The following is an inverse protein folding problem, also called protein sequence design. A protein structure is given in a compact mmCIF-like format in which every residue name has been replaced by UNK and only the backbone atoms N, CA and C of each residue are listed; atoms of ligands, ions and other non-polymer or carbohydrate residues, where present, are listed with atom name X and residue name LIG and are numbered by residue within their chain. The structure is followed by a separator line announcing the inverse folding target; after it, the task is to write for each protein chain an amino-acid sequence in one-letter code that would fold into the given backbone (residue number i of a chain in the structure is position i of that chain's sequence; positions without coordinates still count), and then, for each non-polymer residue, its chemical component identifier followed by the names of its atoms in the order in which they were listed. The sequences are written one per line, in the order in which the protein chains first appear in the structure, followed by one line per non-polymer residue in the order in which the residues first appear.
data_IF_308046605629
#
_entry.id   IF_308046605629
#
_cell.length_a   1.000
_cell.length_b   1.000
_cell.length_c   1.000
_cell.angle_alpha   90.00
_cell.angle_beta   90.00
_cell.angle_gamma   90.00
#
_symmetry.space_group_name_H-M   'P 1'
#
loop_
_entity.id
_entity.type
_entity.pdbx_description
1 polymer ?
#
# COMPACT_ATOMS: atom_id res chain seq x y z
N UNK A 1 -18.21 51.27 -69.19
CA UNK A 1 -17.71 50.68 -67.93
C UNK A 1 -18.13 50.32 -67.07
N UNK A 2 -18.84 48.99 -66.93
CA UNK A 2 -19.63 48.03 -66.22
C UNK A 2 -19.07 47.21 -65.01
N UNK A 3 -19.09 47.80 -63.91
CA UNK A 3 -17.90 46.51 -63.03
C UNK A 3 -19.24 45.32 -62.20
N UNK A 4 -18.71 44.18 -63.07
CA UNK A 4 -19.35 43.15 -62.31
C UNK A 4 -19.33 42.80 -60.86
N UNK A 5 -19.91 41.89 -59.71
CA UNK A 5 -19.85 42.05 -58.22
C UNK A 5 -19.39 40.69 -58.23
N UNK A 6 -18.15 40.59 -57.52
CA UNK A 6 -17.61 38.94 -57.07
C UNK A 6 -18.50 38.74 -56.01
N UNK A 7 -19.29 37.45 -56.33
CA UNK A 7 -20.20 36.34 -55.27
C UNK A 7 -18.96 35.76 -54.76
N UNK A 8 -18.91 35.58 -52.88
CA UNK A 8 -18.50 35.31 -52.18
C UNK A 8 -19.37 34.00 -51.86
N UNK A 9 -19.00 32.46 -52.27
CA UNK A 9 -20.18 31.47 -51.49
C UNK A 9 -18.89 30.85 -50.84
N UNK A 10 -19.28 30.38 -49.44
CA UNK A 10 -18.96 29.44 -48.23
C UNK A 10 -18.56 28.50 -48.97
N UNK A 11 -17.28 28.01 -49.28
CA UNK A 11 -16.92 26.41 -49.40
C UNK A 11 -17.07 25.84 -48.02
N UNK A 12 -17.86 24.51 -47.86
CA UNK A 12 -18.46 23.78 -46.76
C UNK A 12 -17.24 22.50 -46.80
N UNK A 13 -16.55 22.58 -46.19
CA UNK A 13 -15.24 21.41 -45.90
C UNK A 13 -15.86 20.96 -44.65
N UNK A 14 -16.66 19.50 -45.55
CA UNK A 14 -17.12 18.93 -44.85
C UNK A 14 -15.90 17.26 -44.06
N UNK A 15 -15.83 17.48 -42.70
CA UNK A 15 -14.87 16.60 -42.21
C UNK A 15 -15.84 15.11 -41.95
N UNK A 16 -14.93 14.48 -42.71
CA UNK A 16 -15.80 13.04 -42.79
C UNK A 16 -14.52 12.85 -41.33
N UNK A 17 -14.80 12.21 -40.42
CA UNK A 17 -14.73 11.68 -38.84
C UNK A 17 -14.82 10.17 -39.49
N UNK A 18 -13.86 9.85 -39.57
CA UNK A 18 -13.50 8.00 -39.84
C UNK A 18 -12.94 7.70 -38.40
N UNK A 19 -14.12 7.50 -37.97
CA UNK A 19 -14.56 6.63 -36.55
C UNK A 19 -13.86 5.17 -36.92
N UNK A 20 -12.28 5.20 -36.45
CA UNK A 20 -11.80 4.21 -36.69
C UNK A 20 -12.33 3.16 -35.03
N UNK A 21 -13.29 2.04 -35.16
CA UNK A 21 -13.43 1.01 -33.79
C UNK A 21 -11.78 0.88 -33.23
N UNK A 22 -11.41 1.57 -31.87
CA UNK A 22 -10.46 0.91 -31.12
C UNK A 22 -10.51 -0.18 -30.51
N UNK A 23 -10.30 -1.35 -31.78
CA UNK A 23 -10.41 -2.84 -31.43
C UNK A 23 -9.54 -2.58 -30.03
N UNK A 24 -10.11 -3.44 -28.78
CA UNK A 24 -9.37 -3.46 -27.22
C UNK A 24 -8.52 -4.55 -27.63
N UNK A 25 -7.30 -4.24 -28.00
CA UNK A 25 -6.08 -5.13 -28.11
C UNK A 25 -6.15 -5.85 -26.54
N UNK A 26 -6.72 -7.56 -27.06
CA UNK A 26 -6.38 -8.30 -25.51
C UNK A 26 -4.82 -8.35 -25.49
N UNK A 27 -4.25 -7.63 -24.47
CA UNK A 27 -3.30 -7.64 -23.46
C UNK A 27 -2.87 -8.97 -23.62
N UNK A 28 -1.84 -9.65 -24.49
CA UNK A 28 -1.84 -11.07 -24.02
C UNK A 28 -0.18 -10.90 -22.45
N UNK A 29 -0.29 -10.98 -21.75
CA UNK A 29 0.64 -11.03 -20.38
C UNK A 29 2.08 -11.61 -21.01
N UNK A 30 3.01 -10.86 -21.33
CA UNK A 30 4.78 -11.21 -21.63
C UNK A 30 5.35 -11.91 -20.16
N UNK A 31 5.69 -13.00 -20.55
CA UNK A 31 6.15 -13.96 -19.30
C UNK A 31 7.71 -13.06 -18.77
N UNK A 32 7.32 -13.04 -17.69
CA UNK A 32 8.44 -12.40 -16.71
C UNK A 32 10.02 -12.12 -17.12
N UNK A 33 9.96 -13.67 -17.32
CA UNK A 33 11.31 -13.74 -17.90
C UNK A 33 11.73 -13.44 -19.16
N UNK A 34 11.11 -12.72 -20.64
CA UNK A 34 11.02 -12.03 -21.67
C UNK A 34 10.63 -10.48 -20.98
N UNK A 35 9.99 -10.02 -20.18
CA UNK A 35 9.31 -8.85 -20.35
C UNK A 35 10.96 -7.56 -20.20
N UNK A 36 11.26 -7.10 -21.08
CA UNK A 36 12.02 -5.92 -20.60
C UNK A 36 11.88 -5.04 -19.22
N UNK A 37 10.69 -4.78 -19.09
CA UNK A 37 10.13 -4.14 -17.95
C UNK A 37 10.51 -4.71 -16.20
N UNK A 38 10.55 -5.64 -16.46
CA UNK A 38 11.47 -6.18 -14.89
C UNK A 38 12.80 -5.99 -14.49
N UNK A 39 13.26 -5.48 -13.60
CA UNK A 39 14.71 -5.34 -12.86
C UNK A 39 15.36 -6.72 -12.76
N UNK A 40 16.57 -6.85 -13.40
CA UNK A 40 16.82 -8.45 -13.22
C UNK A 40 17.23 -9.14 -12.14
N UNK A 41 17.25 -8.55 -10.93
CA UNK A 41 17.03 -9.76 -9.82
C UNK A 41 15.72 -10.00 -9.04
N UNK A 42 15.01 -9.38 -9.88
CA UNK A 42 13.16 -9.13 -9.37
C UNK A 42 13.29 -10.26 -10.76
N UNK A 43 13.22 -10.26 -12.14
CA UNK A 43 13.09 -11.32 -12.96
C UNK A 43 13.81 -12.45 -12.23
N UNK A 44 15.22 -12.82 -12.07
CA UNK A 44 16.08 -13.93 -11.46
C UNK A 44 14.87 -14.60 -9.93
N UNK A 45 14.50 -13.18 -9.02
CA UNK A 45 13.29 -13.83 -8.17
C UNK A 45 12.15 -14.63 -8.15
N UNK A 46 11.41 -14.21 -9.64
CA UNK A 46 10.19 -14.98 -10.53
C UNK A 46 10.40 -16.12 -11.30
N UNK A 47 11.45 -16.42 -11.48
CA UNK A 47 11.97 -17.42 -11.97
C UNK A 47 11.94 -18.21 -10.76
N UNK A 48 12.46 -18.47 -9.75
CA UNK A 48 12.68 -19.03 -8.81
C UNK A 48 11.34 -19.61 -7.95
N UNK A 49 10.49 -18.47 -7.81
CA UNK A 49 9.16 -18.55 -7.66
C UNK A 49 8.17 -19.28 -8.38
N UNK A 50 8.11 -18.77 -9.82
CA UNK A 50 7.31 -20.03 -10.77
C UNK A 50 7.87 -20.90 -11.07
N UNK A 51 8.80 -21.77 -10.72
CA UNK A 51 9.74 -22.99 -10.92
C UNK A 51 9.48 -23.59 -9.63
N UNK A 52 8.78 -23.10 -8.79
CA UNK A 52 8.57 -23.95 -7.43
C UNK A 52 7.71 -25.29 -7.33
N UNK A 53 6.40 -24.96 -8.51
CA UNK A 53 5.33 -26.50 -8.26
C UNK A 53 4.63 -26.44 -7.09
N UNK A 54 4.68 -25.31 -6.21
CA UNK A 54 3.66 -25.54 -5.53
C UNK A 54 2.36 -25.01 -5.34
N UNK A 55 1.00 -25.35 -4.81
CA UNK A 55 -0.20 -24.73 -4.94
C UNK A 55 -0.01 -23.31 -4.84
N UNK A 56 -1.13 -22.67 -5.84
CA UNK A 56 -1.29 -21.25 -5.56
C UNK A 56 -1.65 -21.11 -3.89
N UNK A 57 -1.55 -19.45 -3.50
CA UNK A 57 -1.69 -19.34 -2.29
C UNK A 57 -3.15 -19.59 -1.87
N UNK A 58 -3.80 -19.02 -2.90
CA UNK A 58 -5.49 -18.54 -2.83
C UNK A 58 -6.23 -20.16 -2.61
N UNK A 59 -5.37 -21.77 -3.33
CA UNK A 59 -5.79 -22.71 -3.31
C UNK A 59 -4.86 -23.73 -1.43
N UNK A 60 -4.61 -22.61 -1.01
CA UNK A 60 -4.22 -23.44 0.41
C UNK A 60 -5.50 -23.13 1.50
N UNK A 61 -5.15 -23.49 2.47
CA UNK A 61 -5.60 -23.22 3.74
C UNK A 61 -4.68 -22.40 4.54
N UNK A 62 -5.42 -21.03 5.04
CA UNK A 62 -4.94 -19.57 5.40
C UNK A 62 -3.44 -19.89 6.03
N UNK A 63 -3.57 -20.76 7.08
CA UNK A 63 -2.40 -21.16 8.12
C UNK A 63 -1.27 -21.54 7.48
N UNK A 64 -1.33 -22.65 6.52
CA UNK A 64 -0.05 -23.03 4.98
C UNK A 64 0.06 -21.99 4.50
N UNK A 65 -0.57 -20.85 4.20
CA UNK A 65 0.00 -20.00 2.72
C UNK A 65 0.70 -18.60 3.93
N UNK A 66 0.47 -18.64 5.12
CA UNK A 66 0.93 -17.87 6.12
C UNK A 66 2.12 -18.26 6.51
N UNK A 67 2.81 -19.84 6.48
CA UNK A 67 3.82 -20.56 6.38
C UNK A 67 4.76 -20.12 4.99
N UNK A 68 3.87 -19.99 3.86
CA UNK A 68 5.11 -20.05 2.51
C UNK A 68 5.53 -18.63 2.94
N UNK A 69 4.77 -17.81 3.28
CA UNK A 69 5.67 -15.99 3.46
C UNK A 69 6.71 -16.18 3.98
N UNK A 70 6.36 -17.05 5.51
CA UNK A 70 7.48 -16.73 6.54
C UNK A 70 8.65 -17.27 5.78
N UNK A 71 8.25 -18.61 4.76
CA UNK A 71 9.13 -18.89 4.35
C UNK A 71 10.06 -18.03 3.51
N UNK A 72 9.45 -17.31 2.92
CA UNK A 72 10.02 -16.62 1.89
C UNK A 72 10.84 -15.84 2.45
N UNK A 73 10.02 -15.03 3.63
CA UNK A 73 11.37 -14.58 4.46
C UNK A 73 12.20 -15.04 5.33
N UNK A 74 12.65 -16.01 5.34
CA UNK A 74 13.20 -16.64 6.16
C UNK A 74 14.97 -17.25 5.43
N UNK A 75 14.24 -17.21 3.87
CA UNK A 75 15.69 -17.74 2.75
C UNK A 75 16.22 -17.10 2.60
N UNK A 76 16.68 -16.03 3.46
CA UNK A 76 17.38 -14.67 2.86
C UNK A 76 18.38 -14.28 4.72
N UNK A 77 19.48 -13.74 4.83
CA UNK A 77 20.03 -13.39 6.02
C UNK A 77 19.40 -12.12 5.88
N UNK A 78 19.11 -11.20 7.00
CA UNK A 78 18.93 -9.72 7.05
C UNK A 78 19.31 -9.16 7.97
N UNK A 79 19.90 -7.79 8.08
CA UNK A 79 20.34 -7.00 8.74
C UNK A 79 18.85 -6.44 9.91
N UNK A 80 19.10 -7.25 11.01
CA UNK A 80 18.00 -6.56 12.26
C UNK A 80 18.38 -5.67 13.10
N UNK A 81 19.56 -5.27 13.15
CA UNK A 81 20.49 -4.26 14.28
C UNK A 81 19.99 -2.91 14.37
N UNK A 82 20.45 -2.55 15.36
CA UNK A 82 20.11 -1.01 15.25
C UNK A 82 18.79 -0.55 15.88
N UNK A 83 17.73 -1.76 16.38
CA UNK A 83 16.42 -1.39 16.90
C UNK A 83 16.57 -2.43 17.95
N UNK A 84 15.74 -1.86 19.06
CA UNK A 84 14.88 -2.40 20.30
C UNK A 84 13.41 -2.73 19.84
N UNK A 85 13.39 -3.95 20.35
CA UNK A 85 11.51 -4.38 20.13
C UNK A 85 10.95 -4.86 21.34
N UNK A 86 9.64 -4.38 21.47
CA UNK A 86 8.74 -4.77 22.99
C UNK A 86 7.94 -4.77 22.30
N UNK A 87 6.88 -5.54 23.07
CA UNK A 87 5.27 -5.93 22.72
C UNK A 87 4.60 -5.10 24.26
N UNK A 88 3.37 -4.84 23.86
CA UNK A 88 2.07 -4.16 24.87
C UNK A 88 0.98 -4.44 24.11
N UNK A 89 0.09 -5.09 25.07
CA UNK A 89 -1.41 -5.29 24.88
C UNK A 89 -2.14 -4.43 25.23
N UNK A 90 -2.59 -3.47 24.44
CA UNK A 90 -3.43 -1.98 25.07
C UNK A 90 -4.84 -2.46 24.53
N UNK A 91 -5.70 -1.75 25.35
CA UNK A 91 -7.66 -1.66 25.22
C UNK A 91 -7.69 -0.37 25.26
N UNK A 92 -8.36 0.06 23.74
CA UNK A 92 -9.01 1.50 23.29
C UNK A 92 -10.55 0.87 22.77
N UNK A 93 -11.21 1.71 23.33
CA UNK A 93 -12.94 1.70 22.87
C UNK A 93 -13.13 0.38 22.43
N UNK A 94 -12.91 -0.07 24.00
CA UNK A 94 -13.50 -1.72 23.86
C UNK A 94 -12.78 -2.64 23.29
N UNK A 95 -11.68 -2.57 22.64
CA UNK A 95 -10.82 -3.61 21.50
C UNK A 95 -9.56 -3.26 22.36
N UNK A 96 -9.08 -4.94 22.71
CA UNK A 96 -7.87 -5.79 22.85
C UNK A 96 -6.81 -5.44 21.57
N UNK A 97 -5.90 -5.05 21.68
CA UNK A 97 -5.06 -5.33 20.55
C UNK A 97 -3.51 -5.08 21.00
N UNK A 98 -2.81 -6.28 19.94
CA UNK A 98 -1.46 -6.09 20.76
C UNK A 98 -0.70 -5.64 19.67
N UNK A 99 0.30 -4.46 20.03
CA UNK A 99 1.92 -3.55 19.69
C UNK A 99 2.79 -3.98 19.36
N UNK A 100 3.64 -3.93 18.83
CA UNK A 100 4.96 -4.15 18.62
C UNK A 100 6.07 -2.94 18.52
N UNK A 101 5.99 -2.63 19.48
CA UNK A 101 7.15 -0.94 19.31
C UNK A 101 8.54 -1.50 19.57
N UNK A 102 8.95 -0.56 18.09
CA UNK A 102 10.38 -0.59 17.04
C UNK A 102 10.62 0.66 17.65
N UNK A 103 11.91 0.51 18.73
CA UNK A 103 12.98 2.03 18.58
C UNK A 103 14.25 1.80 18.10
N UNK A 104 14.59 3.44 17.85
CA UNK A 104 16.10 3.12 17.45
C UNK A 104 17.00 2.66 18.36
N UNK A 105 18.02 2.36 18.41
CA UNK A 105 19.34 2.04 20.09
C UNK A 105 19.52 3.48 19.78
N UNK A 106 20.16 3.77 21.40
CA UNK A 106 20.89 4.83 21.70
C UNK A 106 20.12 6.10 21.75
N UNK A 107 19.03 6.63 21.62
CA UNK A 107 17.92 7.21 21.49
C UNK A 107 17.17 7.39 22.95
N UNK A 108 17.05 8.78 23.68
CA UNK A 108 16.56 8.76 25.23
C UNK A 108 15.64 10.04 24.74
N UNK A 109 14.48 9.58 25.32
CA UNK A 109 12.85 10.60 25.80
C UNK A 109 11.89 10.14 25.02
N UNK A 110 10.78 10.84 24.57
CA UNK A 110 9.75 10.48 23.63
C UNK A 110 10.31 11.09 22.22
N UNK A 111 9.74 9.60 21.35
CA UNK A 111 9.95 10.05 19.95
C UNK A 111 9.20 10.36 19.15
N UNK A 112 9.17 10.68 18.01
CA UNK A 112 8.00 10.62 17.18
C UNK A 112 7.74 9.74 16.72
N UNK A 113 6.10 9.25 16.25
CA UNK A 113 6.29 7.69 15.79
C UNK A 113 5.26 7.60 14.26
N UNK A 114 5.41 6.29 13.78
CA UNK A 114 4.17 5.97 12.73
C UNK A 114 4.04 4.58 13.19
N UNK A 115 2.64 4.69 12.98
CA UNK A 115 1.79 3.45 13.16
C UNK A 115 1.98 2.82 11.55
N UNK A 116 2.55 1.21 12.14
CA UNK A 116 2.61 0.67 10.61
C UNK A 116 1.43 -0.43 11.00
N UNK A 117 1.02 -0.90 9.57
CA UNK A 117 0.02 -1.66 9.41
C UNK A 117 0.57 -2.64 8.49
N UNK A 118 0.72 -4.22 8.09
CA UNK A 118 1.05 -5.04 7.99
C UNK A 118 0.36 -5.07 6.73
N UNK A 119 1.07 -5.60 5.83
CA UNK A 119 0.31 -6.09 4.33
C UNK A 119 0.19 -7.64 4.90
N UNK A 120 -0.49 -8.30 3.13
CA UNK A 120 -0.60 -9.88 2.92
C UNK A 120 -2.17 -9.99 2.95
N UNK A 121 -2.63 -9.22 2.35
CA UNK A 121 -3.97 -9.07 2.26
C UNK A 121 -5.17 -9.84 3.39
N UNK A 122 -4.73 -8.92 4.51
CA UNK A 122 -5.79 -9.18 5.76
C UNK A 122 -5.78 -10.21 6.21
N UNK A 123 -4.66 -11.31 5.26
CA UNK A 123 -4.71 -13.04 5.99
C UNK A 123 -3.71 -13.59 6.17
N UNK A 124 -2.19 -12.94 5.84
CA UNK A 124 -1.24 -12.98 5.62
C UNK A 124 -0.67 -12.12 6.15
N UNK A 125 0.74 -12.30 7.07
CA UNK A 125 1.47 -10.97 7.39
C UNK A 125 1.56 -11.29 8.81
N UNK A 126 2.99 -11.00 9.79
CA UNK A 126 2.91 -10.72 10.88
C UNK A 126 4.33 -10.08 11.04
N UNK A 127 4.51 -10.12 12.60
CA UNK A 127 5.79 -8.96 12.83
C UNK A 127 6.85 -9.64 12.49
N UNK A 128 7.24 -10.61 12.53
CA UNK A 128 8.39 -11.74 11.86
C UNK A 128 8.34 -11.12 10.21
N UNK A 129 7.67 -11.28 9.77
CA UNK A 129 7.89 -11.16 8.00
C UNK A 129 8.01 -9.65 8.10
N UNK A 130 7.71 -8.45 9.05
CA UNK A 130 7.77 -7.62 8.49
C UNK A 130 9.06 -6.77 8.99
N UNK A 131 9.09 -7.23 9.92
CA UNK A 131 10.55 -6.90 10.65
C UNK A 131 11.76 -6.07 10.05
N UNK A 132 11.73 -6.53 9.05
CA UNK A 132 13.56 -5.77 8.26
C UNK A 132 12.96 -4.42 7.74
N UNK A 133 11.68 -4.38 7.18
CA UNK A 133 10.95 -3.67 6.61
C UNK A 133 10.35 -2.17 7.65
N UNK A 134 10.06 -2.54 8.69
CA UNK A 134 9.95 -1.73 10.07
C UNK A 134 11.60 -1.43 10.14
N UNK A 135 12.37 -2.28 10.83
CA UNK A 135 13.67 -1.58 10.79
C UNK A 135 14.46 -0.93 10.38
N UNK A 136 13.94 -1.27 8.58
CA UNK A 136 15.18 0.02 7.88
C UNK A 136 14.27 0.95 7.82
N UNK A 137 12.96 1.61 7.86
CA UNK A 137 11.96 2.67 8.07
C UNK A 137 12.75 3.57 9.53
N UNK A 138 12.84 2.85 10.79
CA UNK A 138 12.86 3.41 12.01
C UNK A 138 14.33 3.59 11.79
N UNK A 139 15.04 2.41 11.51
CA UNK A 139 16.98 3.09 12.08
C UNK A 139 16.52 4.33 10.83
N UNK A 140 16.40 4.30 9.54
CA UNK A 140 16.62 5.71 8.93
C UNK A 140 15.92 7.40 9.27
N UNK A 141 14.69 7.02 9.73
CA UNK A 141 13.83 8.41 10.11
C UNK A 141 14.30 8.37 11.41
N UNK A 142 14.83 7.69 12.27
CA UNK A 142 15.09 7.94 13.79
C UNK A 142 13.59 7.88 14.22
N UNK A 143 12.56 7.72 13.57
CA UNK A 143 11.04 7.98 14.46
C UNK A 143 10.98 6.14 15.06
N UNK A 144 10.08 5.39 16.03
CA UNK A 144 9.33 4.92 16.15
C UNK A 144 8.55 3.95 15.66
N UNK A 145 8.58 3.15 15.34
CA UNK A 145 7.27 2.31 14.51
C UNK A 145 6.63 1.28 15.69
N UNK A 146 5.43 2.30 15.37
CA UNK A 146 4.26 0.88 15.98
C UNK A 146 3.77 0.15 15.10
N UNK A 147 3.96 -0.75 15.63
CA UNK A 147 3.29 -2.27 14.18
C UNK A 147 1.88 -2.76 14.88
N UNK A 148 0.86 -2.43 14.05
CA UNK A 148 -0.37 -3.11 15.08
C UNK A 148 -0.60 -4.90 14.34
N UNK A 149 -0.94 -5.65 15.97
CA UNK A 149 -0.79 -6.67 15.29
C UNK A 149 -2.12 -7.22 15.30
N UNK A 150 -3.21 -6.97 14.25
CA UNK A 150 -4.55 -6.85 14.07
C UNK A 150 -4.99 -8.34 13.98
N UNK A 151 -6.53 -8.73 14.23
CA UNK A 151 -6.88 -9.84 13.76
C UNK A 151 -7.04 -10.26 12.68
N UNK A 152 -6.33 -11.39 11.88
CA UNK A 152 -5.79 -11.57 10.31
C UNK A 152 -7.49 -12.50 9.74
N UNK A 153 -8.15 -12.18 8.54
CA UNK A 153 -8.79 -12.81 7.87
C UNK A 153 -8.25 -14.50 7.99
N UNK A 154 -9.65 -15.40 8.09
CA UNK A 154 -10.96 -15.58 8.23
C UNK A 154 -10.90 -15.07 9.60
N UNK A 155 -10.11 -15.08 10.63
CA UNK A 155 -10.69 -15.40 12.06
C UNK A 155 -11.64 -14.02 12.61
N UNK A 156 -11.13 -12.59 11.64
CA UNK A 156 -11.99 -12.25 11.98
C UNK A 156 -12.47 -11.21 10.51
N UNK A 157 -13.36 -10.89 10.12
CA UNK A 157 -13.85 -10.03 8.80
C UNK A 157 -14.01 -8.43 8.79
N UNK A 158 -13.87 -8.15 8.17
CA UNK A 158 -14.34 -6.62 8.00
C UNK A 158 -15.77 -6.05 8.76
N UNK A 159 -15.32 -5.37 9.39
CA UNK A 159 -14.36 -4.31 10.08
C UNK A 159 -13.60 -4.33 11.16
N UNK A 160 -13.46 -5.46 11.31
CA UNK A 160 -12.52 -5.72 12.74
C UNK A 160 -11.29 -5.60 12.84
N UNK A 161 -10.73 -5.57 11.78
CA UNK A 161 -8.86 -5.30 11.81
C UNK A 161 -8.84 -3.61 11.79
N UNK A 162 -9.41 -3.12 10.80
CA UNK A 162 -9.37 -1.25 10.52
C UNK A 162 -9.84 -0.72 12.06
N UNK A 163 -10.91 -1.19 12.50
CA UNK A 163 -11.19 -0.83 14.06
C UNK A 163 -10.07 -0.92 14.92
N UNK A 164 -9.88 -2.07 15.10
CA UNK A 164 -8.41 -2.42 15.91
C UNK A 164 -7.11 -1.58 15.88
N UNK A 165 -7.10 -0.86 14.45
CA UNK A 165 -5.60 -0.43 13.95
C UNK A 165 -6.42 1.18 14.13
N UNK A 166 -7.18 1.85 14.09
CA UNK A 166 -7.91 3.20 14.19
C UNK A 166 -7.85 3.43 15.59
N UNK A 167 -8.35 2.19 16.51
CA UNK A 167 -8.22 2.24 18.14
C UNK A 167 -6.31 2.07 18.46
N UNK A 168 -6.05 1.39 18.09
CA UNK A 168 -4.12 0.98 18.49
C UNK A 168 -4.05 2.62 17.79
N UNK A 169 -4.42 3.53 17.06
CA UNK A 169 -4.00 4.76 16.66
C UNK A 169 -4.34 5.97 17.71
N UNK A 170 -5.08 5.82 18.25
CA UNK A 170 -6.39 6.57 19.30
C UNK A 170 -5.13 6.26 20.71
N UNK A 171 -5.30 5.23 20.53
CA UNK A 171 -3.97 4.80 22.35
C UNK A 171 -2.92 5.09 22.36
N UNK A 172 -2.26 5.47 21.19
CA UNK A 172 -0.92 6.28 20.99
C UNK A 172 -0.89 7.37 21.00
N UNK A 173 -2.01 8.56 20.28
CA UNK A 173 -1.71 9.27 20.73
C UNK A 173 -2.27 10.38 21.86
N UNK A 174 -2.90 9.15 22.31
CA UNK A 174 -3.14 9.39 24.14
C UNK A 174 -2.34 9.30 25.07
N UNK A 175 -1.73 7.93 24.54
CA UNK A 175 -0.96 7.11 25.92
C UNK A 175 0.75 7.23 24.99
N UNK A 176 1.11 7.40 24.33
CA UNK A 176 2.13 7.34 23.40
C UNK A 176 3.62 7.49 24.41
N UNK A 177 3.64 8.74 25.55
CA UNK A 177 4.43 8.18 26.93
C UNK A 177 4.55 7.20 27.39
N UNK A 178 3.50 6.46 27.56
CA UNK A 178 4.00 4.85 28.21
C UNK A 178 4.92 3.82 27.52
N UNK A 179 5.55 4.36 25.94
CA UNK A 179 5.74 3.56 25.15
C UNK A 179 6.72 3.96 24.77
N UNK A 180 7.30 5.39 25.07
CA UNK A 180 8.52 6.50 24.87
C UNK A 180 8.12 7.09 23.77
N UNK A 181 6.84 7.59 23.19
CA UNK A 181 6.29 8.09 21.61
C UNK A 181 5.75 9.30 22.58
N UNK A 182 6.41 10.08 21.27
CA UNK A 182 4.92 11.54 21.77
C UNK A 182 3.93 11.57 19.98
N UNK A 183 3.01 11.33 20.95
CA UNK A 183 1.76 11.20 20.31
C UNK A 183 1.18 12.45 19.60
N UNK A 184 1.95 13.74 20.12
CA UNK A 184 1.57 14.75 18.85
C UNK A 184 2.22 14.79 17.65
N UNK A 185 3.26 13.83 17.34
CA UNK A 185 3.97 14.15 16.06
C UNK A 185 3.46 12.32 15.53
N UNK A 186 2.53 12.23 15.39
CA UNK A 186 2.64 10.95 14.63
C UNK A 186 2.24 11.14 12.89
N UNK A 187 2.75 9.73 12.63
CA UNK A 187 2.19 9.39 10.99
C UNK A 187 1.46 8.12 11.07
N UNK A 188 1.07 7.77 9.70
CA UNK A 188 0.42 6.26 9.49
C UNK A 188 1.29 5.34 8.51
N UNK A 189 1.65 4.80 8.23
CA UNK A 189 2.22 3.72 7.13
C UNK A 189 1.97 2.30 7.19
N UNK A 190 2.01 1.56 5.96
CA UNK A 190 1.74 0.51 5.46
C UNK A 190 1.71 0.14 4.14
N UNK A 191 2.24 -1.34 3.92
CA UNK A 191 2.14 -1.80 2.47
C UNK A 191 0.68 -2.55 2.17
N UNK A 192 0.72 -2.88 1.00
CA UNK A 192 -0.21 -3.21 0.46
C UNK A 192 -1.40 -3.17 1.20
N UNK A 193 -2.68 -4.29 1.54
CA UNK A 193 -3.49 -4.10 2.32
C UNK A 193 -3.00 -2.88 3.69
N UNK A 194 -1.91 -3.37 4.24
CA UNK A 194 -1.88 -2.27 5.30
C UNK A 194 -1.54 -0.78 4.91
N UNK A 195 -1.53 -0.44 3.16
CA UNK A 195 -1.53 0.58 3.13
C UNK A 195 -3.03 1.40 2.55
N UNK A 196 -3.95 0.46 2.46
CA UNK A 196 -4.96 0.63 2.01
C UNK A 196 -5.38 1.05 3.85
N UNK A 197 -5.12 0.09 5.18
CA UNK A 197 -5.20 0.67 6.60
C UNK A 197 -4.99 1.83 7.29
N UNK A 198 -3.89 1.89 6.23
CA UNK A 198 -2.78 3.35 5.90
C UNK A 198 -3.83 4.77 6.03
N UNK A 199 -4.53 5.08 4.90
CA UNK A 199 -5.45 5.63 4.35
C UNK A 199 -5.97 5.65 4.74
N UNK A 200 -7.46 4.93 5.18
CA UNK A 200 -8.39 4.29 6.17
C UNK A 200 -8.44 4.95 7.30
N UNK A 201 -7.34 4.93 7.71
CA UNK A 201 -7.11 5.15 9.60
C UNK A 201 -7.13 6.75 9.11
N UNK A 202 -6.74 7.75 8.33
CA UNK A 202 -6.36 8.63 8.47
C UNK A 202 -7.38 9.08 8.04
N UNK A 203 -8.51 8.59 6.94
CA UNK A 203 -9.96 9.10 6.93
C UNK A 203 -10.86 8.94 7.94
N UNK A 204 -10.58 7.53 9.07
CA UNK A 204 -11.59 7.70 10.26
C UNK A 204 -10.98 8.87 11.09
N UNK A 205 -10.04 8.90 11.24
CA UNK A 205 -9.69 10.13 12.12
C UNK A 205 -9.80 11.90 11.67
N UNK A 206 -10.37 11.80 10.80
CA UNK A 206 -10.44 13.13 10.22
C UNK A 206 -12.10 13.02 10.30
N UNK A 207 -12.86 12.19 9.87
CA UNK A 207 -13.95 11.80 9.64
C UNK A 207 -14.21 11.92 11.72
N UNK A 208 -14.57 11.07 12.00
CA UNK A 208 -14.43 10.84 13.76
C UNK A 208 -13.78 11.90 14.91
N UNK A 209 -12.77 12.74 13.87
CA UNK A 209 -11.86 14.28 14.73
C UNK A 209 -11.30 13.76 15.66
N UNK A 210 -10.56 12.55 15.85
CA UNK A 210 -9.24 11.75 16.09
C UNK A 210 -8.48 12.32 16.27
N UNK A 211 -6.85 11.71 16.36
CA UNK A 211 -5.98 12.04 16.63
C UNK A 211 -5.53 12.87 14.66
N UNK A 212 -4.73 14.06 15.36
CA UNK A 212 -4.23 14.79 14.17
C UNK A 212 -2.85 14.12 13.53
N UNK A 213 -2.73 13.47 12.46
CA UNK A 213 -1.91 12.84 12.00
C UNK A 213 -0.67 13.80 10.72
N UNK A 214 0.56 13.59 10.73
CA UNK A 214 0.88 14.50 10.01
C UNK A 214 1.18 13.64 8.34
N UNK A 215 1.66 13.11 8.20
CA UNK A 215 1.87 11.91 7.30
C UNK A 215 1.15 10.97 6.91
N UNK A 216 0.66 10.20 5.54
CA UNK A 216 0.66 9.19 5.14
C UNK A 216 1.04 8.30 4.51
N UNK A 217 1.89 7.30 4.66
CA UNK A 217 2.77 6.34 3.36
C UNK A 217 2.38 4.94 3.10
N UNK A 218 1.72 5.57 1.83
CA UNK A 218 1.21 3.98 1.50
C UNK A 218 2.05 3.46 0.49
N UNK A 219 2.50 2.46 0.77
CA UNK A 219 3.45 1.56 0.04
C UNK A 219 2.33 0.38 -0.87
N UNK A 220 2.54 0.62 -1.76
CA UNK A 220 1.61 -0.46 -2.76
C UNK A 220 -0.21 -0.60 -2.74
N UNK A 221 -0.55 0.62 -2.29
CA UNK A 221 -1.47 0.42 -1.58
C UNK A 221 -2.41 -0.21 -2.37
N UNK A 222 -3.17 -1.43 -1.65
CA UNK A 222 -5.10 -1.63 -2.10
C UNK A 222 -5.93 -0.30 -1.78
N UNK A 223 -6.55 -0.29 -2.64
CA UNK A 223 -7.76 1.42 -2.73
C UNK A 223 -9.04 1.32 -3.05
N UNK A 224 -8.97 0.22 -3.75
CA UNK A 224 -10.32 -0.34 -4.38
C UNK A 224 -10.23 -1.96 -4.19
N UNK A 225 -11.56 -2.58 -4.46
CA UNK A 225 -12.23 -3.82 -5.29
C UNK A 225 -12.49 -4.03 -6.23
N UNK A 226 -12.25 -3.11 -7.41
CA UNK A 226 -12.27 -3.46 -8.83
C UNK A 226 -10.94 -3.82 -9.39
N UNK A 227 -11.46 -5.25 -9.75
CA UNK A 227 -10.21 -5.71 -10.50
C UNK A 227 -10.04 -6.26 -12.18
N UNK A 228 -10.40 -5.04 -12.26
CA UNK A 228 -10.62 -4.64 -14.08
C UNK A 228 -9.72 -3.19 -14.23
N UNK A 229 -8.80 -3.15 -13.97
CA UNK A 229 -8.27 -2.14 -13.82
C UNK A 229 -7.09 -2.59 -15.02
N UNK A 230 -6.16 -1.80 -16.22
CA UNK A 230 -5.53 -2.06 -16.88
C UNK A 230 -4.22 -3.08 -16.22
N UNK A 231 -3.68 -2.68 -14.79
CA UNK A 231 -2.86 -3.16 -14.32
C UNK A 231 -2.95 -4.68 -13.81
N UNK A 232 -4.43 -4.76 -13.33
CA UNK A 232 -5.09 -6.44 -12.95
C UNK A 232 -5.22 -7.04 -14.21
N UNK A 233 -5.33 -6.48 -15.62
CA UNK A 233 -5.50 -7.42 -16.73
C UNK A 233 -3.83 -7.70 -17.47
N UNK A 234 -3.29 -6.53 -17.26
CA UNK A 234 -1.25 -6.89 -17.75
C UNK A 234 -0.79 -7.73 -16.72
N UNK A 235 -0.96 -7.43 -15.65
CA UNK A 235 -0.19 -8.27 -14.73
C UNK A 235 -0.60 -9.58 -13.63
N UNK A 236 -1.96 -9.67 -14.34
CA UNK A 236 -2.61 -10.67 -13.99
C UNK A 236 -1.96 -12.02 -13.27
N UNK A 237 -1.04 -12.62 -13.70
CA UNK A 237 0.01 -13.66 -13.00
C UNK A 237 1.03 -13.82 -12.93
N UNK A 238 1.96 -14.27 -12.46
CA UNK A 238 3.55 -14.91 -12.42
C UNK A 238 4.26 -13.50 -11.86
N UNK A 239 3.56 -12.36 -11.70
CA UNK A 239 4.55 -11.37 -10.79
C UNK A 239 4.38 -11.14 -9.65
N UNK A 240 4.38 -12.23 -8.57
CA UNK A 240 4.25 -12.95 -6.77
C UNK A 240 2.79 -12.47 -6.67
N UNK A 241 2.27 -11.38 -6.92
CA UNK A 241 0.80 -11.27 -6.60
C UNK A 241 -0.02 -11.40 -7.69
N UNK A 242 -0.92 -11.99 -7.43
CA UNK A 242 -1.99 -12.09 -8.97
C UNK A 242 -3.11 -11.57 -8.52
N UNK A 243 -3.95 -11.67 -9.83
CA UNK A 243 -5.45 -11.36 -9.84
C UNK A 243 -6.01 -12.32 -8.98
N UNK A 244 -6.17 -13.50 -9.38
CA UNK A 244 -7.31 -14.40 -8.29
C UNK A 244 -6.59 -14.33 -6.77
N UNK A 245 -5.09 -14.47 -6.77
CA UNK A 245 -4.88 -14.22 -5.14
C UNK A 245 -5.18 -12.91 -4.26
N UNK A 246 -5.42 -12.17 -5.31
CA UNK A 246 -6.16 -10.68 -4.57
C UNK A 246 -7.81 -10.36 -4.37
N UNK A 247 -8.17 -11.48 -5.45
CA UNK A 247 -9.63 -11.94 -5.14
C UNK A 247 -10.19 -12.83 -4.26
N UNK A 248 -9.22 -13.52 -3.80
CA UNK A 248 -9.25 -14.63 -2.74
C UNK A 248 -8.49 -13.20 -1.36
N UNK A 249 -8.34 -12.44 -1.33
CA UNK A 249 -7.81 -11.67 -0.27
C UNK A 249 -9.09 -11.18 0.28
N UNK A 250 -10.24 -10.35 -0.75
CA UNK A 250 -10.82 -9.81 -0.82
C UNK A 250 -12.26 -10.61 -0.08
N UNK A 251 -12.51 -11.98 -0.62
CA UNK A 251 -13.36 -12.98 -0.04
C UNK A 251 -12.81 -13.06 1.65
N UNK A 252 -11.98 -13.11 1.72
CA UNK A 252 -11.94 -13.61 2.93
C UNK A 252 -11.72 -12.76 3.89
N UNK A 253 -11.46 -11.02 3.53
CA UNK A 253 -11.64 -9.96 4.47
C UNK A 253 -13.40 -9.38 4.59
N UNK A 254 -14.07 -9.62 3.69
CA UNK A 254 -15.62 -9.09 3.19
C UNK A 254 -16.25 -10.24 3.18
N UNK A 255 -17.14 -10.57 3.81
CA UNK A 255 -17.78 -11.96 3.22
C UNK A 255 -19.49 -11.25 2.74
N UNK A 256 -19.40 -10.18 2.87
CA UNK A 256 -20.58 -9.03 2.18
C UNK A 256 -20.05 -8.64 0.97
N UNK A 257 -20.43 -8.66 -0.09
CA UNK A 257 -19.81 -7.88 -1.42
C UNK A 257 -20.50 -6.06 -1.30
N UNK A 258 -21.55 -6.14 -0.47
CA UNK A 258 -21.96 -4.59 -0.48
C UNK A 258 -20.58 -3.43 0.45
N UNK A 259 -19.98 -4.45 1.58
CA UNK A 259 -19.01 -3.85 2.14
C UNK A 259 -17.67 -3.16 1.43
N UNK A 260 -17.44 -4.03 0.13
CA UNK A 260 -16.14 -3.45 -0.60
C UNK A 260 -16.46 -2.25 -1.16
N UNK A 261 -18.02 -1.65 -1.10
CA UNK A 261 -18.45 -0.14 -1.52
C UNK A 261 -18.49 1.09 -0.38
N UNK A 262 -17.90 0.32 0.60
CA UNK A 262 -18.04 1.28 1.60
C UNK A 262 -16.38 1.67 1.60
N UNK A 263 -16.40 3.28 2.34
CA UNK A 263 -15.22 4.24 1.90
C UNK A 263 -13.38 3.96 2.60
N UNK A 264 -14.69 2.73 3.79
CA UNK A 264 -13.27 2.36 5.22
C UNK A 264 -12.65 0.88 4.48
N UNK A 265 -13.09 0.45 3.34
CA UNK A 265 -13.08 -0.82 2.66
C UNK A 265 -12.19 -0.72 1.28
N UNK A 266 -12.70 0.75 0.80
CA UNK A 266 -11.96 1.12 -0.59
C UNK A 266 -11.94 2.73 -0.61
N UNK A 267 -11.11 3.30 -0.20
CA UNK A 267 -10.81 4.72 0.17
C UNK A 267 -10.91 5.45 -1.34
N UNK A 268 -10.76 4.31 -2.39
CA UNK A 268 -10.76 5.36 -3.62
C UNK A 268 -12.07 5.57 -3.84
N UNK A 269 -13.17 4.90 -3.28
CA UNK A 269 -14.48 5.27 -3.43
C UNK A 269 -15.16 6.63 -3.21
N UNK A 270 -14.48 7.02 -1.48
CA UNK A 270 -14.40 8.41 -1.43
C UNK A 270 -14.42 9.47 -2.20
N UNK A 271 -15.35 10.44 -2.11
CA UNK A 271 -15.37 11.67 -2.93
C UNK A 271 -14.41 12.65 -2.79
N UNK A 272 -13.78 13.41 -3.59
CA UNK A 272 -12.80 14.78 -3.12
C UNK A 272 -12.64 15.52 -1.73
N UNK A 273 -14.23 15.76 -1.77
CA UNK A 273 -15.00 16.36 -0.52
C UNK A 273 -14.43 15.65 0.56
N UNK A 274 -14.70 14.13 0.90
CA UNK A 274 -14.57 13.04 1.58
C UNK A 274 -13.05 13.60 2.20
N UNK A 275 -12.29 13.44 1.13
CA UNK A 275 -10.99 13.51 1.03
C UNK A 275 -10.08 14.78 1.38
N UNK A 276 -10.62 15.82 1.03
CA UNK A 276 -10.41 17.17 1.36
C UNK A 276 -9.66 17.20 2.74
N UNK A 277 -8.32 18.09 3.22
CA UNK A 277 -7.93 18.07 4.59
C UNK A 277 -7.60 16.78 5.25
N UNK A 278 -7.58 15.60 4.84
CA UNK A 278 -6.20 14.89 5.08
C UNK A 278 -5.20 15.32 5.26
N UNK A 279 -3.97 14.32 6.04
CA UNK A 279 -2.82 14.96 6.09
C UNK A 279 -2.03 14.37 4.68
N UNK A 280 -0.73 15.05 4.59
CA UNK A 280 0.11 14.75 3.18
C UNK A 280 0.03 13.59 3.13
N UNK A 281 0.34 12.87 2.06
CA UNK A 281 0.44 11.68 1.05
C UNK A 281 1.79 11.67 0.63
N UNK A 282 2.40 10.02 0.91
CA UNK A 282 3.87 9.83 0.41
C UNK A 282 3.30 8.59 -0.22
N UNK A 283 2.97 8.19 -1.32
CA UNK A 283 2.57 7.26 -1.87
C UNK A 283 3.29 6.24 -3.35
N UNK A 284 3.62 5.04 -2.76
CA UNK A 284 4.90 4.18 -3.98
C UNK A 284 3.89 3.48 -4.95
N UNK A 285 4.29 3.31 -5.75
CA UNK A 285 3.65 1.75 -6.26
C UNK A 285 4.73 1.59 -7.15
N UNK A 286 4.59 0.06 -7.69
CA UNK A 286 5.73 -0.69 -8.54
C UNK A 286 5.26 -0.96 -9.77
N UNK A 287 5.93 -0.71 -11.07
CA UNK A 287 4.99 -0.69 -12.35
C UNK A 287 4.64 -1.97 -12.32
N UNK A 288 5.09 -3.52 -11.97
CA UNK A 288 4.92 -4.29 -12.35
C UNK A 288 3.77 -5.21 -11.44
N UNK A 289 2.76 -4.73 -10.67
CA UNK A 289 1.84 -4.97 -9.82
C UNK A 289 0.54 -4.82 -10.32
N UNK A 290 -0.20 -5.25 -10.02
CA UNK A 290 -1.73 -5.49 -10.21
C UNK A 290 -2.59 -4.00 -9.69
N UNK A 291 -2.00 -3.79 -8.10
CA UNK A 291 -2.65 -2.42 -7.64
C UNK A 291 -1.85 -1.32 -8.01
N UNK A 292 -1.10 -1.43 -9.42
CA UNK A 292 -0.69 0.27 -9.43
C UNK A 292 -1.70 0.74 -9.53
N UNK A 293 -2.44 0.39 -10.61
CA UNK A 293 -3.61 2.07 -11.07
C UNK A 293 -4.07 2.09 -10.00
N UNK A 294 -4.72 1.32 -9.56
CA UNK A 294 -5.65 2.34 -8.22
C UNK A 294 -5.29 2.54 -7.25
N UNK A 295 -3.87 2.52 -6.93
CA UNK A 295 -2.67 3.11 -5.95
C UNK A 295 -2.61 4.61 -6.62
N UNK A 296 -2.23 4.90 -7.73
CA UNK A 296 -2.04 6.01 -8.82
C UNK A 296 -3.31 6.72 -8.57
N UNK A 297 -4.42 5.85 -8.90
CA UNK A 297 -5.82 6.28 -8.92
C UNK A 297 -6.25 7.37 -8.24
N UNK A 298 -5.37 6.99 -6.47
CA UNK A 298 -6.02 7.31 -4.87
C UNK A 298 -5.03 8.70 -5.16
N UNK A 299 -3.44 8.14 -5.32
CA UNK A 299 -2.87 9.31 -5.23
C UNK A 299 -3.15 10.91 -5.98
N UNK A 300 -4.34 10.72 -7.55
CA UNK A 300 -4.47 11.32 -8.17
C UNK A 300 -5.53 11.98 -7.21
N UNK A 301 -6.47 11.51 -7.11
CA UNK A 301 -7.92 11.87 -6.08
C UNK A 301 -7.49 12.76 -4.93
N UNK A 302 -6.43 12.26 -3.93
CA UNK A 302 -5.71 12.93 -2.69
C UNK A 302 -5.57 14.78 -3.15
N UNK A 303 -4.72 14.39 -4.31
CA UNK A 303 -4.10 15.48 -5.36
C UNK A 303 -5.41 16.62 -5.43
N UNK A 304 -6.51 16.08 -6.42
CA UNK A 304 -7.60 16.78 -6.84
C UNK A 304 -8.42 17.20 -4.92
N UNK A 305 -8.28 16.76 -4.20
CA UNK A 305 -8.96 17.17 -3.27
C UNK A 305 -7.93 18.21 -2.03
N UNK A 306 -7.21 18.79 -2.82
CA UNK A 306 -6.15 19.80 -2.31
C UNK A 306 -5.02 19.14 -1.48
N UNK A 307 -4.94 17.72 -1.18
CA UNK A 307 -4.20 17.00 -0.08
C UNK A 307 -2.53 16.93 -0.51
N UNK A 308 -1.64 17.48 -0.19
CA UNK A 308 -0.35 17.88 -0.79
C UNK A 308 0.24 16.26 -0.98
N UNK A 309 0.50 15.71 -2.38
CA UNK A 309 0.76 14.31 -2.43
C UNK A 309 1.90 14.12 -3.15
N UNK A 310 2.82 13.25 -2.93
CA UNK A 310 4.35 13.07 -3.43
C UNK A 310 3.72 11.20 -3.84
N UNK A 311 3.42 11.21 -5.30
CA UNK A 311 3.51 9.86 -6.10
C UNK A 311 4.58 9.35 -6.35
N UNK A 312 5.38 8.46 -6.36
CA UNK A 312 6.53 7.41 -7.22
C UNK A 312 5.93 6.01 -7.88
N UNK A 313 6.43 5.61 -8.67
CA UNK A 313 6.27 4.68 -9.64
C UNK A 313 7.69 4.49 -9.75
N UNK A 314 8.05 2.70 -9.28
CA UNK A 314 9.03 2.29 -9.22
C UNK A 314 9.20 1.17 -10.42
N UNK A 315 9.91 1.54 -11.45
CA UNK A 315 10.34 0.85 -12.79
C UNK A 315 10.97 -0.29 -12.17
N UNK A 316 10.65 -1.24 -13.02
CA UNK A 316 11.16 -2.59 -12.96
C UNK A 316 10.60 -3.76 -11.91
N UNK A 317 9.92 -3.40 -10.91
CA UNK A 317 9.38 -3.52 -9.77
C UNK A 317 8.26 -4.20 -9.58
N UNK A 318 8.32 -5.30 -8.73
CA UNK A 318 7.24 -5.87 -8.71
C UNK A 318 6.19 -5.83 -7.67
N UNK A 319 4.59 -6.30 -7.01
CA UNK A 319 4.38 -6.14 -5.89
C UNK A 319 5.12 -6.47 -4.48
N UNK A 320 5.35 -5.81 -3.46
CA UNK A 320 6.14 -6.29 -2.33
C UNK A 320 7.36 -6.39 -2.55
N UNK A 321 8.04 -5.99 -3.46
CA UNK A 321 9.45 -5.76 -3.37
C UNK A 321 10.51 -5.08 -2.21
N UNK A 322 9.74 -4.11 -1.73
CA UNK A 322 10.12 -3.27 -0.62
C UNK A 322 9.67 -3.88 0.88
N UNK A 323 9.14 -5.05 0.70
CA UNK A 323 9.04 -6.16 1.57
C UNK A 323 9.45 -7.50 1.92
N UNK A 324 9.66 -7.79 0.81
CA UNK A 324 10.70 -9.20 0.14
C UNK A 324 12.28 -9.07 0.66
N UNK A 325 12.69 -10.12 1.61
CA UNK A 325 13.74 -9.86 1.96
C UNK A 325 15.02 -10.35 1.00
N UNK A 326 14.51 -11.56 0.17
CA UNK A 326 14.99 -11.80 -1.11
C UNK A 326 15.59 -10.81 -2.13
N UNK A 327 14.63 -9.59 -1.83
CA UNK A 327 14.74 -8.58 -2.69
C UNK A 327 15.41 -7.02 -2.20
N UNK A 328 15.94 -7.33 -0.90
CA UNK A 328 16.07 -6.42 0.17
C UNK A 328 17.59 -5.44 -0.62
N UNK A 329 18.55 -6.42 -1.14
CA UNK A 329 19.47 -5.44 -1.73
C UNK A 329 19.14 -4.91 -3.18
N UNK A 330 18.18 -4.79 -3.83
CA UNK A 330 17.94 -4.82 -4.67
C UNK A 330 18.12 -2.89 -4.66
N UNK A 331 18.87 -2.16 -5.69
CA UNK A 331 18.87 -0.65 -5.74
C UNK A 331 17.81 -0.02 -5.31
N UNK A 332 16.94 -0.35 -5.69
CA UNK A 332 15.40 0.20 -6.15
C UNK A 332 14.51 -0.20 -4.83
N UNK A 333 14.66 -0.99 -3.95
CA UNK A 333 14.25 -1.28 -2.44
C UNK A 333 14.93 -0.44 -1.72
N UNK A 334 16.30 -0.19 -2.00
CA UNK A 334 16.92 0.69 -0.78
C UNK A 334 16.50 2.30 -0.88
N UNK A 335 16.23 2.37 -2.07
CA UNK A 335 15.84 3.73 -2.04
C UNK A 335 14.44 4.24 -1.93
N UNK A 336 13.61 3.04 -1.99
CA UNK A 336 12.29 3.24 -1.64
C UNK A 336 12.37 2.97 -0.32
N UNK A 337 12.71 2.71 0.50
CA UNK A 337 13.15 2.69 1.56
C UNK A 337 13.61 4.03 2.28
N UNK A 338 14.47 4.42 1.50
CA UNK A 338 15.17 5.71 2.41
C UNK A 338 14.45 6.99 1.76
N UNK A 339 13.62 6.95 0.78
CA UNK A 339 13.04 7.94 -0.16
C UNK A 339 11.73 7.87 1.42
N UNK A 340 11.12 7.26 1.80
CA UNK A 340 10.01 6.99 2.73
C UNK A 340 10.21 7.35 4.02
N UNK A 341 11.55 7.04 4.54
CA UNK A 341 11.94 7.29 5.79
C UNK A 341 12.47 8.88 5.60
N UNK A 342 12.50 9.11 4.98
CA UNK A 342 13.37 10.96 4.63
C UNK A 342 11.76 11.22 4.43
N UNK A 343 10.99 11.36 3.81
CA UNK A 343 9.51 12.04 4.40
C UNK A 343 8.83 11.46 5.65
N UNK A 344 9.14 10.40 6.49
CA UNK A 344 8.63 10.51 7.77
C UNK A 344 9.53 11.20 8.28
N UNK A 345 10.79 11.29 7.98
CA UNK A 345 11.53 12.13 9.21
C UNK A 345 11.59 13.48 8.77
N UNK A 346 10.82 14.42 7.82
CA UNK A 346 10.37 15.44 7.64
C UNK A 346 9.06 16.01 8.15
N UNK A 347 8.44 14.68 7.93
CA UNK A 347 7.03 15.40 8.42
C UNK A 347 6.99 15.02 10.09
N UNK A 348 7.60 14.27 10.70
CA UNK A 348 7.77 14.35 12.20
C UNK A 348 8.41 15.11 13.19
N UNK A 349 9.52 16.55 12.49
CA UNK A 349 9.97 17.37 12.90
C UNK A 349 8.98 18.36 14.05
#
# INVERSE_FOLDING_TARGET
MKLLPFVNGPALLAAVLLSFPLAAQSIVPIPPAQDPQIESHVKAFLKVLNSGGGKPLEQMAPKDARAVLVGAQKSVKVDLSGILVTEKTIVQDGLSVKITVVKPVGVVGALPAFMFFHGGGWVLGDFPTHQRMLRDLVVSSGAVGVFVNYTPSPEAHYPVAINQAYAATKWVAAHGKEIGVDGKRLAVAGNSVGGNMAAVVALMAKDKKGPALRLQVLFWPVTNANFETVSYNQFATDRFLTKTLMMWFWDNYTTNPSERKEIYASPLLATTQQLAGLPPAFVQTAENDVLRDEGEAYARKLDEAGVNVTAVRYNGMIHDWGLLNPLSQVPGTKSAMLQAAAELKKALK
#
